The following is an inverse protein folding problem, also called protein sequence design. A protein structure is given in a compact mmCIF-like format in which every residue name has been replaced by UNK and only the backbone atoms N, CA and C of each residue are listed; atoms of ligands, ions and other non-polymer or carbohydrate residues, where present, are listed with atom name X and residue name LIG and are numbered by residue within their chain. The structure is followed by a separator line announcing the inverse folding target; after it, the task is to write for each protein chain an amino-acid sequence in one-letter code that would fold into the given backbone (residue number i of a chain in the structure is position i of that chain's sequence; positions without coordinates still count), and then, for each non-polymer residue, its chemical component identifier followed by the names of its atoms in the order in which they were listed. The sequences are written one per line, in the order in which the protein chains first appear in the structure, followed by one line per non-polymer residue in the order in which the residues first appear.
data_IF_745676834943
#
_entry.id   IF_745676834943
#
_cell.length_a   1.000
_cell.length_b   1.000
_cell.length_c   1.000
_cell.angle_alpha   90.00
_cell.angle_beta   90.00
_cell.angle_gamma   90.00
#
_symmetry.space_group_name_H-M   'P 1'
#
loop_
_entity.id
_entity.type
_entity.pdbx_description
1 polymer ?
#
# COMPACT_ATOMS: atom_id res chain seq x y z
N UNK A 1 12.88 -9.12 4.87
CA UNK A 1 12.23 -7.33 5.45
C UNK A 1 11.36 -7.49 5.25
N UNK A 2 10.39 -7.29 6.53
CA UNK A 2 8.92 -7.22 6.80
C UNK A 2 8.15 -5.72 6.15
N UNK A 3 7.71 -6.24 5.25
CA UNK A 3 7.40 -4.78 4.12
C UNK A 3 5.34 -4.86 4.80
N UNK A 4 5.31 -5.55 5.35
CA UNK A 4 3.62 -5.37 6.44
C UNK A 4 3.81 -4.66 7.16
N UNK A 5 4.32 -3.89 7.79
CA UNK A 5 4.53 -2.85 8.79
C UNK A 5 4.23 -1.47 7.73
N UNK A 6 5.18 -1.33 6.30
CA UNK A 6 4.99 -0.16 5.86
C UNK A 6 4.24 -0.36 4.83
N UNK A 7 2.92 -1.74 4.29
CA UNK A 7 1.85 -1.50 3.85
C UNK A 7 0.89 -1.43 4.59
N UNK A 8 -0.21 -0.46 4.05
CA UNK A 8 -1.47 -0.56 4.80
C UNK A 8 -2.46 -0.92 3.65
N UNK A 9 -3.55 -1.90 4.15
CA UNK A 9 -4.54 -2.28 3.03
C UNK A 9 -5.81 -1.52 3.70
N UNK A 10 -6.58 -0.52 2.92
CA UNK A 10 -7.67 0.50 3.69
C UNK A 10 -8.28 0.11 2.54
N UNK A 11 -9.52 -0.73 2.80
CA UNK A 11 -10.63 -1.27 1.60
C UNK A 11 -11.52 -0.15 1.49
N UNK A 12 -11.25 1.37 1.91
CA UNK A 12 -11.77 2.57 1.60
C UNK A 12 -11.20 3.30 0.53
N UNK A 13 -9.87 2.77 0.50
CA UNK A 13 -8.72 3.96 -0.30
C UNK A 13 -8.62 2.75 -1.78
N UNK A 14 -8.58 4.08 -2.78
CA UNK A 14 -7.66 3.01 -3.97
C UNK A 14 -7.92 2.11 -4.07
N UNK A 15 -9.72 1.73 -4.07
CA UNK A 15 -10.32 0.21 -4.49
C UNK A 15 -10.08 -0.43 -3.38
N UNK A 16 -9.14 -0.72 -2.82
CA UNK A 16 -9.22 -1.94 -1.56
C UNK A 16 -7.52 -2.37 -1.91
N UNK A 17 -6.34 -1.58 -2.44
CA UNK A 17 -5.35 -2.25 -3.33
C UNK A 17 -4.09 -1.69 -1.79
N UNK A 18 -3.70 -2.54 -1.80
CA UNK A 18 -2.73 -2.38 -0.71
C UNK A 18 -1.69 -0.89 -0.92
N UNK A 19 -1.83 -0.12 -0.45
CA UNK A 19 -1.15 1.74 -0.30
C UNK A 19 0.33 1.67 0.66
N UNK A 20 1.38 2.35 0.46
CA UNK A 20 2.38 2.43 1.29
C UNK A 20 2.26 3.38 2.23
N UNK A 21 2.13 3.04 3.36
CA UNK A 21 2.09 3.97 4.62
C UNK A 21 2.81 5.25 4.39
N UNK A 22 1.64 6.39 5.09
CA UNK A 22 2.19 7.86 4.66
C UNK A 22 2.77 8.03 3.02
N UNK A 23 2.54 7.46 2.17
CA UNK A 23 2.52 7.75 0.88
C UNK A 23 1.15 7.12 -0.28
N UNK A 24 0.69 8.39 -1.03
CA UNK A 24 -0.47 7.65 -1.95
C UNK A 24 -0.31 7.20 -2.50
N UNK A 25 0.46 6.07 -2.70
CA UNK A 25 1.42 5.20 -3.83
C UNK A 25 0.68 3.87 -3.85
N UNK A 26 0.47 3.30 -4.32
CA UNK A 26 -0.29 1.74 -4.40
C UNK A 26 1.38 0.86 -4.21
N UNK A 27 1.17 0.01 -3.16
CA UNK A 27 2.46 -1.08 -3.09
C UNK A 27 2.79 -1.52 -4.76
N UNK A 28 1.91 -1.86 -5.64
CA UNK A 28 1.93 -2.77 -7.21
C UNK A 28 2.95 -1.73 -7.68
N UNK A 29 2.73 0.17 -7.69
CA UNK A 29 3.50 0.65 -8.35
C UNK A 29 5.27 0.53 -7.96
N UNK A 30 5.43 0.47 -6.77
CA UNK A 30 6.85 0.29 -6.48
C UNK A 30 7.42 -1.19 -6.49
N UNK A 31 6.40 -2.11 -6.41
CA UNK A 31 6.67 -3.82 -6.54
C UNK A 31 7.10 -3.77 -7.42
N UNK A 32 6.45 -3.49 -8.85
CA UNK A 32 6.20 -3.03 -10.35
C UNK A 32 6.32 -4.56 -11.12
#
# INVERSE_FOLDING_TARGET
MDYRSIITLEPGKRGGKPCVRALRIAAEDVLG
#
